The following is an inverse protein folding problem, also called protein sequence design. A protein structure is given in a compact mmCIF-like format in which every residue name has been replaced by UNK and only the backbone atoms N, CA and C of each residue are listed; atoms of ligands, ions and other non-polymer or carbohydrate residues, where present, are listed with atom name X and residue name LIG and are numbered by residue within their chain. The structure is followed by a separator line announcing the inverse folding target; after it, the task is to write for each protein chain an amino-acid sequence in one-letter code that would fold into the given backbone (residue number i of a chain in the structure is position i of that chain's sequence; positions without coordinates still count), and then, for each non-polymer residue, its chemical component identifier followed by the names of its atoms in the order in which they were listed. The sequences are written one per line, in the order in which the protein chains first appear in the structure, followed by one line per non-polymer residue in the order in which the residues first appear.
data_IF_040733788263
#
_entry.id   IF_040733788263
#
_cell.length_a   1.000
_cell.length_b   1.000
_cell.length_c   1.000
_cell.angle_alpha   90.00
_cell.angle_beta   90.00
_cell.angle_gamma   90.00
#
_symmetry.space_group_name_H-M   'P 1'
#
loop_
_entity.id
_entity.type
_entity.pdbx_description
1 polymer ?
#
# COMPACT_ATOMS: atom_id res chain seq x y z
N UNK A 1 1.32 5.25 -5.13
CA UNK A 1 0.51 3.67 -4.59
C UNK A 1 -1.09 5.09 -5.20
N UNK A 2 -1.64 4.02 -6.18
CA UNK A 2 -3.07 4.41 -6.31
C UNK A 2 -3.41 6.16 -6.47
N UNK A 3 -2.18 6.99 -7.31
CA UNK A 3 -2.08 8.37 -7.50
C UNK A 3 -1.67 8.89 -6.39
N UNK A 4 -1.33 8.38 -5.61
CA UNK A 4 -1.33 8.76 -3.68
C UNK A 4 0.16 9.06 -3.47
N UNK A 5 0.85 9.64 -3.84
CA UNK A 5 2.16 10.06 -2.73
C UNK A 5 2.18 9.83 -1.29
N UNK A 6 2.91 9.12 -1.00
CA UNK A 6 2.90 8.61 0.60
C UNK A 6 4.22 9.19 1.58
N UNK A 7 2.99 10.52 2.45
CA UNK A 7 4.02 11.66 3.20
C UNK A 7 4.49 11.14 4.35
N UNK A 8 5.41 10.48 4.62
CA UNK A 8 5.54 10.39 6.86
C UNK A 8 5.25 11.18 7.42
N UNK A 9 4.30 10.90 8.50
CA UNK A 9 4.20 11.78 9.67
C UNK A 9 5.35 11.95 10.35
N UNK A 10 4.96 13.04 11.26
CA UNK A 10 6.04 13.20 12.61
C UNK A 10 5.63 12.38 13.46
N UNK A 11 4.66 11.89 13.52
CA UNK A 11 4.29 10.70 15.01
C UNK A 11 3.96 9.23 14.39
N UNK A 12 4.40 8.27 15.18
CA UNK A 12 4.60 7.26 14.21
C UNK A 12 2.73 6.49 14.14
N UNK A 13 3.11 5.75 12.57
CA UNK A 13 1.39 5.48 12.81
C UNK A 13 1.37 4.37 13.55
N UNK A 14 1.71 3.59 14.19
CA UNK A 14 1.22 2.71 14.96
C UNK A 14 0.62 3.35 16.82
N UNK A 15 1.46 4.20 16.56
CA UNK A 15 1.72 5.02 18.00
C UNK A 15 -0.18 6.16 18.23
N UNK A 16 -0.09 7.08 16.70
CA UNK A 16 -0.74 7.42 16.52
C UNK A 16 -2.37 6.62 16.35
N UNK A 17 -2.30 5.27 15.79
CA UNK A 17 -3.63 4.57 15.93
C UNK A 17 -3.90 4.04 17.48
N UNK A 18 -2.99 3.86 18.03
CA UNK A 18 -2.99 3.28 19.69
C UNK A 18 -3.43 3.95 20.24
N UNK A 19 -3.04 5.09 20.73
CA UNK A 19 -3.44 6.74 21.61
C UNK A 19 -4.56 7.22 20.71
N UNK A 20 -5.11 6.92 19.60
CA UNK A 20 -6.22 7.34 18.93
C UNK A 20 -6.02 9.14 18.54
N UNK A 21 -4.45 9.68 17.90
CA UNK A 21 -4.37 10.50 17.42
C UNK A 21 -4.87 11.30 16.44
N UNK A 22 -5.57 12.07 16.79
CA UNK A 22 -6.36 12.52 15.04
C UNK A 22 -5.62 13.64 14.30
N UNK A 23 -5.88 13.14 12.90
CA UNK A 23 -4.94 14.19 11.71
C UNK A 23 -3.88 13.56 11.74
N UNK A 24 -2.99 12.90 12.11
CA UNK A 24 -1.72 12.44 11.92
C UNK A 24 -1.82 11.10 10.51
N UNK A 25 -3.46 10.59 10.19
CA UNK A 25 -3.34 9.85 8.78
C UNK A 25 -4.82 9.37 8.80
N UNK A 26 -5.24 9.07 7.50
CA UNK A 26 -6.43 9.00 7.36
C UNK A 26 -6.38 7.58 6.65
N UNK A 27 -7.46 6.87 7.02
CA UNK A 27 -8.39 5.45 7.21
C UNK A 27 -8.97 4.87 5.56
N UNK A 28 -8.47 6.31 4.61
CA UNK A 28 -9.72 6.13 3.63
C UNK A 28 -8.94 5.92 2.23
N UNK A 29 -7.80 5.22 2.32
CA UNK A 29 -7.32 4.73 1.18
C UNK A 29 -7.45 3.70 0.03
N UNK A 30 -7.61 4.58 -0.83
CA UNK A 30 -8.54 3.79 -2.04
C UNK A 30 -8.19 2.52 -2.61
N UNK A 31 -8.55 1.35 -2.91
CA UNK A 31 -8.52 -0.19 -2.97
C UNK A 31 -8.16 -0.17 -4.44
N UNK A 32 -8.51 0.63 -5.39
CA UNK A 32 -8.49 1.09 -7.14
C UNK A 32 -8.05 2.48 -6.60
N UNK A 33 -7.14 2.39 -7.92
CA UNK A 33 -6.90 3.67 -8.65
C UNK A 33 -8.25 4.81 -9.10
N UNK A 34 -7.76 5.97 -8.77
CA UNK A 34 -9.30 7.28 -8.76
C UNK A 34 -9.48 7.38 -10.24
N UNK A 35 -8.66 6.78 -11.31
CA UNK A 35 -8.96 7.34 -12.91
C UNK A 35 -8.24 5.72 -13.43
N UNK A 36 -9.23 5.06 -14.39
CA UNK A 36 -8.40 3.88 -14.78
C UNK A 36 -7.82 4.31 -16.02
N UNK A 37 -7.26 3.92 -16.47
CA UNK A 37 -6.77 4.12 -17.90
C UNK A 37 -5.66 2.92 -18.59
N UNK A 38 -5.18 3.04 -19.55
CA UNK A 38 -4.11 1.86 -20.40
C UNK A 38 -2.74 2.03 -19.43
N UNK A 39 -2.18 1.63 -18.37
CA UNK A 39 -1.29 1.68 -17.73
C UNK A 39 -0.29 1.07 -18.46
N UNK A 40 -0.05 0.27 -19.19
CA UNK A 40 0.80 0.09 -20.01
C UNK A 40 0.71 0.23 -21.62
N UNK A 41 0.11 1.13 -22.27
CA UNK A 41 0.08 2.05 -23.23
C UNK A 41 1.53 2.07 -24.01
N UNK A 42 1.00 3.36 -25.23
CA UNK A 42 2.17 4.47 -25.42
C UNK A 42 2.28 4.91 -24.44
N UNK A 43 3.94 5.16 -24.66
CA UNK A 43 3.99 6.31 -23.55
C UNK A 43 3.06 7.46 -23.33
N UNK A 44 2.19 7.76 -21.90
CA UNK A 44 1.64 9.03 -21.69
C UNK A 44 2.74 10.15 -21.32
N UNK A 45 2.91 10.83 -22.14
CA UNK A 45 3.37 12.24 -22.17
C UNK A 45 2.40 12.97 -21.09
N UNK A 46 0.98 12.92 -20.98
CA UNK A 46 0.39 13.42 -19.63
C UNK A 46 1.14 13.07 -18.45
N UNK A 47 1.55 14.22 -18.22
CA UNK A 47 2.29 14.47 -16.59
C UNK A 47 0.61 14.73 -15.77
N UNK A 48 0.28 12.74 -15.13
CA UNK A 48 -0.71 12.53 -14.19
C UNK A 48 -0.08 12.90 -12.84
N UNK A 49 0.15 13.92 -12.09
CA UNK A 49 0.50 14.83 -10.85
C UNK A 49 -0.25 13.75 -10.05
N UNK A 50 0.41 13.24 -9.12
CA UNK A 50 0.07 12.70 -7.70
C UNK A 50 -0.32 13.63 -6.99
N UNK A 51 -1.31 13.12 -6.25
CA UNK A 51 -1.32 13.69 -4.56
C UNK A 51 -0.90 13.56 -3.57
N UNK A 52 -0.30 14.36 -2.71
CA UNK A 52 0.26 14.14 -1.57
C UNK A 52 -0.72 13.57 -0.24
N UNK A 53 -0.14 12.91 0.08
CA UNK A 53 -1.32 12.00 1.61
C UNK A 53 -0.67 11.11 2.32
N UNK A 54 -1.21 10.91 3.78
CA UNK A 54 -0.92 9.50 4.57
C UNK A 54 -2.11 8.85 4.65
N UNK A 55 -2.17 8.49 3.83
CA UNK A 55 -3.67 7.26 4.19
C UNK A 55 -3.30 5.78 3.91
N UNK A 56 -4.13 5.25 4.92
CA UNK A 56 -3.68 3.56 5.37
C UNK A 56 -5.38 3.14 5.00
N UNK A 57 -5.01 1.63 4.54
CA UNK A 57 -5.90 1.00 4.23
C UNK A 57 -6.29 0.18 5.38
N UNK A 58 -7.49 0.36 6.34
CA UNK A 58 -8.25 -0.10 7.11
C UNK A 58 -8.91 -1.70 6.87
N UNK A 59 -8.32 -2.52 7.79
CA UNK A 59 -8.91 -4.35 7.50
C UNK A 59 -9.05 -4.65 8.55
N UNK A 60 -10.16 -5.66 8.36
CA UNK A 60 -10.23 -6.54 9.93
C UNK A 60 -9.84 -7.84 9.70
N UNK A 61 -9.15 -8.01 11.56
CA UNK A 61 -9.01 -9.05 11.80
C UNK A 61 -9.31 -10.34 11.15
N UNK A 62 -7.67 -11.18 10.84
CA UNK A 62 -8.76 -12.25 10.08
C UNK A 62 -9.12 -12.05 8.87
N UNK A 63 -8.87 -11.21 7.92
CA UNK A 63 -9.58 -10.93 6.79
C UNK A 63 -8.64 -11.53 5.20
N UNK A 64 -9.25 -12.69 4.56
CA UNK A 64 -7.96 -12.80 3.58
C UNK A 64 -8.25 -11.56 2.71
N UNK A 65 -7.04 -11.32 2.13
CA UNK A 65 -6.59 -9.87 1.37
C UNK A 65 -5.96 -10.73 -0.06
N UNK A 66 -6.69 -10.62 -1.42
CA UNK A 66 -5.85 -10.14 -2.65
C UNK A 66 -5.53 -9.16 -3.06
N UNK A 67 -4.46 -8.69 -3.25
CA UNK A 67 -3.81 -7.85 -3.72
C UNK A 67 -3.21 -7.75 -5.04
N UNK A 68 -3.81 -6.79 -5.55
CA UNK A 68 -3.13 -6.82 -7.31
C UNK A 68 -2.44 -5.32 -7.65
N UNK A 69 -1.40 -5.58 -8.16
CA UNK A 69 -0.09 -4.80 -8.05
C UNK A 69 0.07 -4.30 -9.48
N UNK A 70 -0.41 -2.72 -10.11
CA UNK A 70 -0.47 -3.00 -11.48
C UNK A 70 0.59 -1.90 -11.16
N UNK A 71 1.57 -1.93 -12.33
CA UNK A 71 2.89 -1.43 -12.85
C UNK A 71 2.32 -0.15 -13.95
N UNK A 72 2.87 0.92 -14.06
CA UNK A 72 2.59 1.59 -14.94
C UNK A 72 3.57 2.89 -16.21
N UNK A 73 3.68 2.99 -16.84
CA UNK A 73 4.20 3.41 -18.22
C UNK A 73 4.77 4.95 -17.89
N UNK A 74 4.51 5.39 -17.19
CA UNK A 74 4.40 6.92 -16.78
C UNK A 74 5.98 7.22 -16.03
N UNK A 75 6.55 8.18 -17.04
CA UNK A 75 8.13 8.51 -16.92
C UNK A 75 8.59 7.34 -17.70
N UNK A 76 8.64 5.98 -17.37
CA UNK A 76 9.98 5.37 -17.65
C UNK A 76 9.07 4.00 -17.22
N UNK A 77 9.35 2.66 -17.91
CA UNK A 77 9.23 1.66 -17.50
C UNK A 77 9.73 0.55 -16.85
N UNK A 78 9.25 0.26 -15.12
CA UNK A 78 10.51 -0.22 -14.56
C UNK A 78 10.13 -1.02 -13.32
N UNK A 79 11.21 -2.29 -13.06
CA UNK A 79 10.87 -2.84 -12.11
C UNK A 79 11.86 -2.74 -10.53
N UNK A 80 11.04 -2.47 -10.00
CA UNK A 80 11.61 -2.43 -8.32
C UNK A 80 10.83 -3.78 -7.60
N UNK A 81 11.37 -4.39 -6.62
CA UNK A 81 11.36 -6.30 -6.15
C UNK A 81 10.92 -6.03 -4.98
N UNK A 82 9.78 -6.63 -4.39
CA UNK A 82 8.52 -6.29 -3.06
C UNK A 82 9.33 -6.67 -1.70
N UNK A 83 8.94 -5.94 -1.03
CA UNK A 83 8.55 -5.74 0.52
C UNK A 83 6.99 -5.66 1.41
N UNK A 84 6.52 -6.37 2.44
CA UNK A 84 4.99 -6.02 3.18
C UNK A 84 5.85 -6.36 4.36
N UNK A 85 5.66 -5.36 5.77
CA UNK A 85 6.08 -5.80 6.90
C UNK A 85 5.04 -7.14 7.65
N UNK A 86 5.48 -7.29 8.40
CA UNK A 86 4.60 -8.12 9.69
C UNK A 86 3.48 -9.67 8.99
N UNK A 87 3.66 -9.55 7.89
CA UNK A 87 2.97 -10.80 6.78
C UNK A 87 4.08 -11.42 5.72
N UNK A 88 3.87 -12.94 5.52
CA UNK A 88 4.12 -13.52 4.55
C UNK A 88 3.07 -13.64 3.63
N UNK A 89 3.76 -13.29 2.52
CA UNK A 89 2.66 -13.26 1.40
C UNK A 89 2.46 -14.99 0.51
N UNK A 90 1.34 -15.24 -0.59
CA UNK A 90 1.34 -15.54 -1.36
C UNK A 90 1.09 -15.60 -2.35
N UNK A 91 2.42 -15.18 -3.65
CA UNK A 91 1.96 -14.52 -4.57
C UNK A 91 1.06 -15.56 -5.71
N UNK A 92 0.01 -15.45 -6.34
CA UNK A 92 -0.80 -16.23 -6.48
C UNK A 92 -1.24 -15.37 -8.44
N UNK A 93 -0.51 -14.37 -8.70
CA UNK A 93 -0.95 -14.05 -9.92
C UNK A 93 0.30 -13.30 -10.19
N UNK A 94 0.32 -13.17 -11.92
CA UNK A 94 0.97 -12.12 -12.58
C UNK A 94 0.67 -12.36 -14.07
N UNK A 95 0.87 -11.15 -14.78
CA UNK A 95 1.24 -10.62 -16.29
C UNK A 95 1.62 -9.72 -16.98
N UNK A 96 1.82 -9.07 -18.14
CA UNK A 96 2.58 -8.26 -18.96
C UNK A 96 1.28 -7.94 -19.12
N UNK A 97 1.10 -6.32 -19.59
CA UNK A 97 -0.47 -5.61 -19.71
C UNK A 97 -1.30 -4.99 -18.54
N UNK A 98 -2.42 -4.39 -18.98
CA UNK A 98 -3.63 -4.21 -17.80
C UNK A 98 -3.88 -5.37 -17.20
N UNK A 99 -4.20 -5.47 -15.92
CA UNK A 99 -4.96 -6.65 -15.30
C UNK A 99 -6.78 -6.46 -15.39
N UNK A 100 -7.00 -7.62 -15.70
CA UNK A 100 -8.17 -8.43 -16.27
C UNK A 100 -9.06 -8.88 -15.39
N UNK A 101 -9.79 -8.65 -14.52
CA UNK A 101 -10.46 -9.19 -13.31
C UNK A 101 -11.25 -10.50 -13.63
N UNK A 102 -11.69 -10.34 -15.14
CA UNK A 102 -12.58 -11.17 -15.29
C UNK A 102 -11.55 -12.90 -16.67
N UNK A 103 -10.41 -11.96 -16.40
CA UNK A 103 -9.34 -13.28 -17.03
C UNK A 103 -8.45 -13.70 -16.16
N UNK A 104 -7.54 -12.78 -15.52
CA UNK A 104 -6.23 -12.86 -15.36
C UNK A 104 -5.97 -13.97 -13.60
N UNK A 105 -6.94 -13.90 -13.42
CA UNK A 105 -7.31 -14.70 -11.64
C UNK A 105 -6.37 -16.01 -11.73
N UNK A 106 -6.68 -16.66 -12.92
CA UNK A 106 -5.76 -17.62 -13.66
C UNK A 106 -4.33 -18.11 -14.04
N UNK A 107 -3.61 -17.08 -13.74
CA UNK A 107 -2.22 -16.88 -14.50
C UNK A 107 -1.32 -16.08 -13.76
N UNK A 108 -0.19 -16.45 -13.63
CA UNK A 108 0.71 -16.77 -12.05
C UNK A 108 2.06 -16.27 -12.37
N UNK A 109 3.02 -15.72 -11.25
CA UNK A 109 3.86 -15.56 -10.34
C UNK A 109 4.88 -13.76 -11.42
N UNK A 110 5.18 -12.61 -9.96
CA UNK A 110 6.47 -12.23 -9.48
C UNK A 110 5.97 -11.14 -9.08
N UNK A 111 6.22 -10.49 -7.58
CA UNK A 111 6.10 -9.54 -7.05
C UNK A 111 7.36 -8.22 -6.57
N UNK A 112 6.55 -7.15 -7.00
CA UNK A 112 7.82 -5.83 -7.21
C UNK A 112 7.62 -4.73 -6.74
N UNK A 113 8.30 -4.09 -5.28
CA UNK A 113 9.39 -3.15 -4.74
C UNK A 113 10.27 -2.75 -4.04
N UNK A 114 11.66 -2.83 -3.79
CA UNK A 114 12.27 -2.28 -3.25
C UNK A 114 13.38 -1.57 -3.48
N UNK A 115 13.20 -0.36 -4.35
CA UNK A 115 14.41 0.52 -4.27
C UNK A 115 14.31 1.71 -3.59
N UNK A 116 15.14 2.18 -2.84
CA UNK A 116 15.07 2.88 -1.93
C UNK A 116 14.62 4.60 -1.95
N UNK A 117 15.21 4.61 -3.19
CA UNK A 117 14.87 5.91 -3.73
C UNK A 117 13.53 6.00 -4.07
N UNK A 118 12.74 4.95 -4.34
CA UNK A 118 11.18 5.05 -4.55
C UNK A 118 10.63 4.80 -3.51
N UNK A 119 11.34 4.15 -2.18
CA UNK A 119 10.59 4.61 -1.00
C UNK A 119 10.71 6.02 -0.21
N UNK A 120 11.77 6.87 -0.69
CA UNK A 120 11.68 8.05 -0.10
C UNK A 120 10.88 9.16 -1.26
N UNK A 121 10.28 9.03 -2.46
CA UNK A 121 9.50 9.52 -3.39
C UNK A 121 7.89 9.17 -3.26
N UNK A 122 7.77 8.16 -2.16
CA UNK A 122 6.54 7.80 -1.41
C UNK A 122 5.89 6.98 -2.29
N UNK A 123 6.68 5.81 -2.52
CA UNK A 123 6.07 4.49 -3.39
C UNK A 123 5.86 3.62 -2.26
N UNK A 124 4.65 3.89 -1.11
CA UNK A 124 4.44 2.71 -0.11
C UNK A 124 3.44 3.17 0.44
N UNK A 125 2.69 2.36 0.73
CA UNK A 125 1.48 2.07 1.32
C UNK A 125 1.40 1.47 2.77
N UNK A 126 0.51 2.04 3.78
CA UNK A 126 0.74 0.71 5.12
C UNK A 126 -1.03 -0.03 5.66
N UNK A 127 -1.06 -1.10 6.15
CA UNK A 127 -2.40 -1.23 6.53
C UNK A 127 -2.48 -0.66 7.48
N UNK A 128 -3.64 -0.64 8.14
CA UNK A 128 -3.99 -0.70 9.81
C UNK A 128 -4.98 -2.05 9.80
N UNK A 129 -4.45 -3.43 10.51
CA UNK A 129 -5.24 -4.26 11.26
C UNK A 129 -5.75 -3.69 12.38
N UNK A 130 -7.47 -4.05 12.37
CA UNK A 130 -8.00 -4.05 13.63
C UNK A 130 -7.69 -4.65 14.91
N UNK A 131 -8.06 -5.17 16.00
CA UNK A 131 -8.03 -6.38 16.66
C UNK A 131 -8.67 -7.03 16.73
N UNK A 132 -8.88 -7.85 16.97
CA UNK A 132 -10.18 -9.52 16.95
C UNK A 132 -10.86 -9.18 18.41
N UNK A 133 -11.46 -10.24 19.06
CA UNK A 133 -11.93 -10.92 19.53
C UNK A 133 -11.67 -10.83 21.08
N UNK A 134 -10.38 -11.39 20.98
CA UNK A 134 -9.59 -11.99 22.40
C UNK A 134 -8.40 -10.56 22.35
N UNK A 135 -7.83 -10.64 23.83
CA UNK A 135 -6.21 -9.97 23.62
C UNK A 135 -5.13 -9.93 23.23
N UNK A 136 -5.35 -11.67 22.44
CA UNK A 136 -3.86 -12.15 21.83
C UNK A 136 -4.29 -11.75 20.57
N UNK A 137 -5.27 -11.55 19.85
CA UNK A 137 -5.76 -10.71 18.59
C UNK A 137 -5.83 -9.54 18.43
N UNK A 138 -4.99 -8.70 19.66
CA UNK A 138 -5.21 -7.15 20.15
C UNK A 138 -3.79 -7.02 19.87
N UNK A 139 -3.42 -5.10 19.62
CA UNK A 139 -1.87 -4.89 19.74
C UNK A 139 -1.64 -4.77 20.97
N UNK A 140 -0.77 -5.00 20.90
CA UNK A 140 0.04 -5.18 22.69
C UNK A 140 0.24 -3.85 23.05
N UNK A 141 0.29 -3.40 24.70
CA UNK A 141 0.67 -1.98 24.75
C UNK A 141 1.93 -1.83 24.65
N UNK A 142 2.35 -0.01 24.53
CA UNK A 142 3.53 0.31 23.58
C UNK A 142 4.54 -0.15 24.66
N UNK A 143 6.09 -0.15 24.43
CA UNK A 143 6.85 0.36 25.39
C UNK A 143 7.17 0.98 26.47
N UNK A 144 7.62 1.08 27.30
CA UNK A 144 7.51 2.20 28.52
C UNK A 144 8.42 3.30 28.34
N UNK A 145 9.62 2.82 27.32
CA UNK A 145 10.36 4.04 26.84
C UNK A 145 10.08 4.57 25.52
N UNK A 146 8.96 4.49 24.92
CA UNK A 146 8.69 4.76 23.89
C UNK A 146 8.58 6.44 23.75
N UNK A 147 8.98 6.87 22.99
CA UNK A 147 9.34 8.48 23.03
C UNK A 147 8.28 9.36 23.01
N UNK A 148 8.30 10.40 23.84
CA UNK A 148 7.22 11.52 23.84
C UNK A 148 6.85 12.06 22.03
N UNK A 149 5.97 12.70 21.85
CA UNK A 149 5.43 13.22 20.69
C UNK A 149 5.33 14.70 20.57
#
# INVERSE_FOLDING_TARGET
MNNITFVMPKIGLLQAHYFNIKEVFRTNFPDRPPVQFNYTGAPLTANRGTSLGTGLSKVAFNSTIELVLQDTNLLTVESHPFHLHGFNIFIVGSGVGNFNLSKDPANVWFMHCHLELHTMWGLKMAFVVENGKSPEESIIPPPKDLAPY
#
